data_IF_843177645247
#
_entry.id   IF_843177645247
#
_cell.length_a   1.000
_cell.length_b   1.000
_cell.length_c   1.000
_cell.angle_alpha   90.00
_cell.angle_beta   90.00
_cell.angle_gamma   90.00
#
_symmetry.space_group_name_H-M   'P 1'
#
loop_
_entity.id
_entity.type
_entity.pdbx_description
1 polymer ?
#
# COMPACT_ATOMS: atom_id res chain seq x y z
N UNK A 1 0.94 -26.48 -19.68
CA UNK A 1 2.23 -25.11 -18.96
C UNK A 1 1.78 -25.35 -17.46
N UNK A 2 2.72 -24.86 -16.91
CA UNK A 2 2.33 -24.41 -15.52
C UNK A 2 1.89 -22.30 -15.25
N UNK A 3 0.68 -22.22 -15.05
CA UNK A 3 0.55 -21.12 -14.98
C UNK A 3 1.59 -20.29 -14.30
N UNK A 4 2.76 -19.45 -14.84
CA UNK A 4 3.55 -18.63 -14.00
C UNK A 4 2.45 -17.82 -12.75
N UNK A 5 2.73 -17.96 -11.33
CA UNK A 5 2.49 -17.40 -10.38
C UNK A 5 2.35 -16.10 -10.66
N UNK A 6 1.47 -15.02 -10.91
CA UNK A 6 1.65 -13.36 -11.07
C UNK A 6 2.69 -13.19 -9.95
N UNK A 7 3.63 -12.60 -10.29
CA UNK A 7 4.39 -11.62 -9.45
C UNK A 7 3.70 -10.50 -8.55
N UNK A 8 3.55 -10.34 -6.95
CA UNK A 8 3.73 -9.30 -6.44
C UNK A 8 4.81 -7.88 -6.15
N UNK A 9 4.34 -6.88 -6.48
CA UNK A 9 5.59 -5.87 -6.13
C UNK A 9 4.72 -4.76 -4.95
N UNK A 10 5.82 -5.10 -4.20
CA UNK A 10 6.16 -3.94 -3.16
C UNK A 10 6.67 -2.54 -3.46
N UNK A 11 5.43 -1.71 -3.32
CA UNK A 11 5.70 0.06 -4.01
C UNK A 11 6.17 0.47 -2.48
N UNK A 12 6.95 0.73 -2.06
CA UNK A 12 7.18 1.41 -0.85
C UNK A 12 7.40 3.19 -1.16
N UNK A 13 6.41 3.91 -0.48
CA UNK A 13 6.79 5.24 -0.79
C UNK A 13 6.76 5.80 0.89
N UNK A 14 7.75 7.10 1.08
CA UNK A 14 8.04 8.12 2.03
C UNK A 14 7.27 8.83 2.54
N UNK A 15 6.37 9.28 3.55
CA UNK A 15 5.53 10.07 3.93
C UNK A 15 6.23 11.67 3.86
N UNK A 16 6.04 12.65 3.29
CA UNK A 16 6.69 14.02 3.63
C UNK A 16 6.92 14.35 5.12
N UNK A 17 7.84 14.73 5.42
CA UNK A 17 8.09 15.25 6.81
C UNK A 17 6.69 16.27 7.61
N UNK A 18 5.83 15.84 8.68
CA UNK A 18 5.26 16.99 9.03
C UNK A 18 3.57 16.64 8.26
N UNK A 19 3.52 15.93 7.34
CA UNK A 19 2.08 15.89 6.47
C UNK A 19 1.53 14.28 6.34
N UNK A 20 0.64 14.12 6.32
CA UNK A 20 -0.16 12.91 6.87
C UNK A 20 -0.58 12.48 5.45
N UNK A 21 -0.10 13.15 4.23
CA UNK A 21 -0.47 13.16 2.89
C UNK A 21 0.81 13.05 1.58
N UNK A 22 0.94 11.78 1.06
CA UNK A 22 1.79 12.12 -0.29
C UNK A 22 0.73 12.34 -1.20
N UNK A 23 0.95 13.70 -2.04
CA UNK A 23 0.35 13.50 -3.62
C UNK A 23 0.91 12.94 -4.66
N UNK A 24 0.39 12.13 -5.30
CA UNK A 24 0.76 12.24 -6.74
C UNK A 24 -0.51 12.35 -7.71
N UNK A 25 0.38 14.30 -7.76
CA UNK A 25 -0.68 14.78 -8.95
C UNK A 25 0.06 15.24 -10.28
N UNK A 26 -1.09 15.27 -10.79
CA UNK A 26 -0.37 16.40 -12.46
C UNK A 26 0.15 15.15 -13.62
N UNK A 27 0.48 16.27 -14.27
CA UNK A 27 0.36 15.52 -15.91
C UNK A 27 0.53 14.25 -16.00
N UNK A 28 2.40 14.07 -15.45
CA UNK A 28 3.09 12.74 -15.22
C UNK A 28 2.40 11.72 -14.78
N UNK A 29 1.05 11.68 -14.24
CA UNK A 29 0.44 10.61 -13.99
C UNK A 29 -0.95 10.16 -15.24
N UNK A 30 -1.00 11.14 -16.38
CA UNK A 30 -1.66 10.66 -17.32
C UNK A 30 -0.76 9.39 -18.37
N UNK A 31 -1.39 8.19 -17.55
CA UNK A 31 -0.41 6.84 -18.04
C UNK A 31 -1.85 6.11 -19.34
N UNK A 32 -1.10 5.72 -19.92
CA UNK A 32 -1.54 4.54 -21.08
C UNK A 32 -1.33 3.15 -19.94
N UNK A 33 -1.62 2.82 -19.15
CA UNK A 33 -1.60 1.98 -18.33
C UNK A 33 -1.71 0.57 -19.39
N UNK A 34 -0.66 -0.01 -19.45
CA UNK A 34 0.04 -1.05 -20.25
C UNK A 34 -1.16 -2.31 -20.32
N UNK A 35 -1.95 -2.62 -21.79
CA UNK A 35 -2.58 -3.84 -21.38
C UNK A 35 -1.97 -5.06 -21.27
N UNK A 36 -2.22 -6.01 -20.43
CA UNK A 36 -1.93 -7.16 -20.01
C UNK A 36 -0.80 -7.19 -19.01
N UNK A 37 -0.75 -6.53 -18.53
CA UNK A 37 -0.13 -6.36 -16.78
C UNK A 37 -1.14 -7.81 -15.81
N UNK A 38 0.14 -8.46 -15.60
CA UNK A 38 -0.35 -9.55 -14.80
C UNK A 38 -0.39 -9.35 -13.59
N UNK A 39 0.57 -8.42 -13.18
CA UNK A 39 1.37 -8.63 -12.35
C UNK A 39 0.97 -7.36 -11.12
N UNK A 40 0.63 -7.63 -9.38
CA UNK A 40 -0.48 -6.95 -8.44
C UNK A 40 0.83 -6.49 -8.17
N UNK A 41 0.56 -5.23 -7.49
CA UNK A 41 1.53 -4.51 -6.19
C UNK A 41 0.56 -4.62 -5.18
N UNK A 42 1.30 -3.65 -4.28
CA UNK A 42 0.94 -3.21 -2.93
C UNK A 42 1.85 -2.14 -2.49
N UNK A 43 1.35 -1.40 -1.79
CA UNK A 43 1.96 -0.05 -0.88
C UNK A 43 1.74 -0.39 0.79
N UNK A 44 2.41 -0.25 1.11
CA UNK A 44 2.92 0.61 3.04
C UNK A 44 1.84 1.80 3.45
N UNK A 45 0.99 2.70 1.90
CA UNK A 45 0.04 3.06 2.70
C UNK A 45 -0.79 2.94 1.94
N UNK A 46 -2.11 3.59 2.67
CA UNK A 46 -3.37 3.63 1.93
C UNK A 46 -3.51 4.39 0.64
N UNK A 47 -3.73 3.85 -0.29
CA UNK A 47 -4.02 4.43 -1.31
C UNK A 47 -5.83 4.70 -1.70
N UNK A 48 -5.58 6.12 -1.95
CA UNK A 48 -6.85 7.32 -2.47
C UNK A 48 -6.66 7.46 -4.25
N UNK A 49 -7.33 6.71 -4.89
CA UNK A 49 -7.30 7.23 -6.35
C UNK A 49 -8.65 7.96 -6.55
N UNK A 50 -8.31 8.64 -7.65
CA UNK A 50 -9.66 9.56 -8.36
C UNK A 50 -9.16 9.53 -9.91
N UNK A 51 -10.21 8.65 -10.35
CA UNK A 51 -10.37 8.63 -12.12
C UNK A 51 -10.85 10.20 -12.62
N UNK A 52 -10.12 10.93 -13.21
CA UNK A 52 -11.09 11.97 -14.38
C UNK A 52 -11.47 11.79 -15.59
N UNK A 53 -10.71 10.72 -16.26
CA UNK A 53 -11.54 10.19 -17.71
C UNK A 53 -10.91 8.91 -18.06
N UNK A 54 -11.04 8.01 -18.69
CA UNK A 54 -10.69 6.69 -19.55
C UNK A 54 -11.56 5.52 -18.45
N UNK A 55 -11.11 4.46 -19.54
CA UNK A 55 -11.58 3.01 -18.77
C UNK A 55 -10.62 2.02 -18.63
N UNK A 56 -11.06 1.13 -18.24
CA UNK A 56 -10.22 -0.03 -17.81
C UNK A 56 -10.22 -1.43 -16.84
N UNK A 57 -9.62 -1.77 -16.00
CA UNK A 57 -9.92 -2.88 -15.59
C UNK A 57 -8.99 -2.55 -14.13
N UNK A 58 -9.61 -2.66 -13.32
CA UNK A 58 -9.05 -2.11 -11.64
C UNK A 58 -9.13 -4.43 -11.30
N UNK A 59 -7.97 -4.64 -10.69
CA UNK A 59 -7.97 -5.79 -10.53
C UNK A 59 -7.68 -5.44 -9.07
N UNK A 60 -8.23 -6.21 -7.75
CA UNK A 60 -8.72 -6.26 -6.99
C UNK A 60 -7.93 -7.40 -6.21
N UNK A 61 -6.97 -7.77 -5.58
CA UNK A 61 -6.57 -9.19 -5.02
C UNK A 61 -7.02 -9.92 -6.29
N UNK A 62 -7.97 -11.09 -6.24
CA UNK A 62 -8.44 -11.64 -7.43
C UNK A 62 -9.73 -11.58 -8.22
N UNK A 63 -10.38 -10.18 -7.27
CA UNK A 63 -11.70 -9.95 -8.31
C UNK A 63 -10.78 -8.65 -9.18
N UNK A 64 -11.87 -8.79 -10.36
CA UNK A 64 -11.25 -7.97 -11.34
C UNK A 64 -12.48 -6.88 -11.44
N UNK A 65 -12.80 -5.48 -11.84
CA UNK A 65 -13.89 -4.32 -11.99
C UNK A 65 -13.70 -3.65 -12.87
N UNK A 66 -14.13 -3.46 -13.76
CA UNK A 66 -14.05 -2.31 -15.08
C UNK A 66 -14.53 -0.94 -13.92
N UNK A 67 -13.58 -0.38 -14.28
CA UNK A 67 -13.94 1.43 -13.97
C UNK A 67 -13.89 2.16 -15.57
N UNK A 68 -14.57 3.75 -14.94
CA UNK A 68 -14.46 4.57 -16.19
C UNK A 68 -14.30 5.89 -15.14
N UNK A 69 -13.97 6.98 -16.35
CA UNK A 69 -14.00 8.08 -15.52
C UNK A 69 -14.89 8.35 -14.55
N UNK A 70 -14.75 9.43 -13.81
CA UNK A 70 -15.45 10.62 -12.46
C UNK A 70 -15.79 8.98 -11.63
N UNK A 71 -14.51 8.11 -11.20
CA UNK A 71 -14.93 7.18 -10.39
C UNK A 71 -13.46 6.94 -9.02
N UNK A 72 -13.59 7.10 -7.63
CA UNK A 72 -12.57 7.01 -6.94
C UNK A 72 -12.20 5.47 -6.45
N UNK A 73 -11.18 5.28 -5.85
CA UNK A 73 -11.03 3.92 -4.92
C UNK A 73 -10.27 4.28 -4.08
N UNK A 74 -10.65 3.31 -3.17
CA UNK A 74 -10.25 3.42 -1.73
C UNK A 74 -9.64 2.03 -1.55
N UNK A 75 -7.99 2.09 -1.72
CA UNK A 75 -7.34 0.69 -1.29
C UNK A 75 -6.09 0.90 -0.31
N UNK A 76 -6.52 -0.08 1.03
CA UNK A 76 -6.31 -0.15 1.81
C UNK A 76 -4.97 -0.51 1.72
N UNK A 77 -3.90 -0.13 3.11
CA UNK A 77 -2.42 -0.61 2.84
C UNK A 77 -2.50 -2.21 2.74
N UNK A 78 -1.14 -2.09 1.72
CA UNK A 78 -0.57 -3.91 1.79
C UNK A 78 -1.82 -4.68 1.16
N UNK A 79 -2.81 -4.12 0.09
CA UNK A 79 -3.84 -4.77 -0.48
C UNK A 79 -3.77 -4.91 -1.67
N UNK A 80 -3.34 -6.17 -2.40
CA UNK A 80 -2.89 -6.44 -3.38
C UNK A 80 -3.88 -5.65 -5.08
N UNK A 81 -3.15 -4.78 -5.64
CA UNK A 81 -3.38 -4.62 -6.82
C UNK A 81 -3.33 -4.11 -7.76
N UNK A 82 -3.68 -3.93 -9.15
CA UNK A 82 -3.18 -3.32 -10.51
C UNK A 82 -4.24 -2.56 -11.23
N UNK A 83 -3.83 -1.25 -11.46
CA UNK A 83 -5.19 -1.36 -12.85
C UNK A 83 -4.66 -0.97 -14.30
N UNK A 84 -5.13 -1.47 -15.37
CA UNK A 84 -4.86 -1.58 -16.53
C UNK A 84 -5.77 -0.59 -17.19
N UNK A 85 -5.54 -0.06 -18.20
CA UNK A 85 -6.40 0.65 -19.39
C UNK A 85 -7.00 -0.18 -20.17
N UNK A 86 -7.80 0.24 -20.88
CA UNK A 86 -8.15 -0.77 -22.38
C UNK A 86 -6.68 -0.13 -23.41
N UNK A 87 -7.15 -1.43 -24.11
CA UNK A 87 -5.87 -1.02 -25.58
C UNK A 87 -6.15 0.49 -26.06
N UNK A 88 -5.36 0.95 -26.08
CA UNK A 88 -5.27 2.43 -27.28
C UNK A 88 -6.13 3.22 -26.55
N UNK A 89 -6.51 3.71 -25.16
CA UNK A 89 -7.04 4.48 -24.20
C UNK A 89 -6.01 5.28 -23.46
N UNK A 90 -6.29 6.17 -23.31
CA UNK A 90 -5.49 7.05 -21.81
C UNK A 90 -6.54 7.26 -20.88
N UNK A 91 -5.74 7.18 -19.65
CA UNK A 91 -6.70 7.58 -18.55
C UNK A 91 -5.74 8.26 -17.85
N UNK A 92 -6.58 9.40 -17.39
CA UNK A 92 -5.94 10.24 -15.90
C UNK A 92 -6.27 10.03 -14.58
N UNK A 93 -5.66 9.23 -14.17
CA UNK A 93 -5.53 9.04 -12.21
C UNK A 93 -4.43 10.67 -11.45
N UNK A 94 -5.15 10.41 -10.63
CA UNK A 94 -4.38 11.10 -9.49
C UNK A 94 -4.74 10.61 -8.02
N UNK A 95 -3.79 10.52 -7.50
CA UNK A 95 -3.01 9.57 -6.46
C UNK A 95 -2.91 10.70 -4.89
N UNK A 96 -3.84 9.86 -3.80
CA UNK A 96 -3.39 10.06 -2.12
C UNK A 96 -2.81 9.54 -1.68
N UNK A 97 -1.63 8.97 -1.48
CA UNK A 97 -0.92 8.09 0.01
C UNK A 97 -1.33 8.48 1.13
N UNK A 98 -1.97 8.01 2.26
CA UNK A 98 -2.28 8.61 3.63
C UNK A 98 -2.01 7.38 4.72
N UNK A 99 -1.07 7.69 5.59
CA UNK A 99 -0.63 7.46 6.79
C UNK A 99 -2.03 7.42 7.62
N UNK A 100 -3.07 6.59 7.60
CA UNK A 100 -4.01 6.33 8.34
C UNK A 100 -4.17 5.79 9.43
N UNK A 101 -3.37 5.04 9.76
CA UNK A 101 -2.91 4.86 11.38
C UNK A 101 -2.18 5.84 12.25
N UNK A 102 -1.26 6.46 11.95
CA UNK A 102 -0.39 7.86 12.25
C UNK A 102 -1.36 8.57 12.42
N UNK A 103 -2.51 9.05 11.34
CA UNK A 103 -3.03 10.37 11.16
C UNK A 103 -4.44 10.11 12.52
N UNK A 104 -5.04 8.69 12.28
CA UNK A 104 -6.21 8.85 13.23
C UNK A 104 -5.96 8.13 15.12
N UNK A 105 -4.56 8.02 14.94
CA UNK A 105 -3.64 7.83 16.35
C UNK A 105 -3.21 9.41 17.22
N UNK A 106 -3.23 10.53 16.23
CA UNK A 106 -2.92 11.86 16.54
C UNK A 106 -4.00 12.44 17.04
N UNK A 107 -5.20 12.18 16.21
CA UNK A 107 -6.40 12.86 16.07
C UNK A 107 -7.80 12.88 16.30
N UNK A 108 -7.57 11.61 16.87
CA UNK A 108 -8.79 10.54 17.80
C UNK A 108 -8.44 11.01 18.84
N UNK A 109 -9.59 11.56 19.95
CA UNK A 109 -9.82 11.52 21.27
C UNK A 109 -9.48 10.44 21.88
N UNK A 110 -9.79 9.38 21.55
CA UNK A 110 -10.05 7.58 22.24
C UNK A 110 -9.23 6.99 21.09
N UNK A 111 -8.47 5.93 21.56
CA UNK A 111 -7.49 4.86 20.98
C UNK A 111 -8.54 3.69 20.67
N UNK A 112 -9.33 3.54 21.65
CA UNK A 112 -10.52 2.35 20.86
C UNK A 112 -11.40 3.20 19.54
N UNK A 113 -11.90 4.33 19.45
CA UNK A 113 -12.40 5.05 18.59
C UNK A 113 -11.48 5.07 17.00
N UNK A 114 -9.92 5.48 17.01
CA UNK A 114 -9.16 5.10 16.27
C UNK A 114 -9.21 3.79 15.72
N UNK A 115 -8.94 2.96 16.32
CA UNK A 115 -9.17 1.64 16.41
C UNK A 115 -10.15 1.12 15.64
N UNK A 116 -11.39 1.36 16.09
CA UNK A 116 -12.46 1.03 15.53
C UNK A 116 -13.11 1.72 14.06
N UNK A 117 -12.57 2.84 14.01
CA UNK A 117 -12.17 3.74 12.58
C UNK A 117 -11.12 2.81 11.64
N UNK A 118 -9.78 2.28 12.24
CA UNK A 118 -8.89 2.03 11.04
C UNK A 118 -9.38 0.54 11.26
N UNK A 119 -10.04 -0.13 11.53
CA UNK A 119 -10.66 -1.34 11.21
C UNK A 119 -11.91 -1.11 9.79
N UNK A 120 -12.63 -0.84 10.19
CA UNK A 120 -13.94 -0.25 9.07
C UNK A 120 -12.92 -0.02 8.02
N UNK A 121 -12.12 1.24 7.59
CA UNK A 121 -11.30 2.06 6.66
C UNK A 121 -10.72 0.47 5.99
N UNK A 122 -9.97 -0.44 6.60
CA UNK A 122 -9.23 -1.17 6.26
C UNK A 122 -9.92 -2.83 5.82
N UNK A 123 -11.63 -2.85 5.83
CA UNK A 123 -12.08 -3.92 6.17
C UNK A 123 -12.25 -4.90 4.41
N UNK A 124 -11.88 -3.60 3.40
CA UNK A 124 -12.00 -4.15 1.78
C UNK A 124 -11.55 -2.81 0.94
N UNK A 125 -10.96 -3.02 -0.39
CA UNK A 125 -11.19 -2.32 -0.96
C UNK A 125 -12.38 -1.45 -1.89
N UNK A 126 -12.36 -0.38 -1.69
CA UNK A 126 -13.55 0.08 -3.02
C UNK A 126 -13.17 0.92 -4.65
N UNK A 127 -14.53 0.68 -4.83
CA UNK A 127 -14.28 1.35 -6.40
C UNK A 127 -15.72 2.09 -6.59
N UNK A 128 -15.86 2.88 -6.47
CA UNK A 128 -16.99 3.70 -6.48
C UNK A 128 -17.54 5.04 -7.04
N UNK A 129 -18.49 5.57 -8.03
CA UNK A 129 -19.01 6.51 -8.70
C UNK A 129 -18.84 7.62 -7.69
N UNK A 130 -18.62 8.96 -8.43
CA UNK A 130 -18.60 10.64 -7.64
C UNK A 130 -20.12 10.72 -7.01
N UNK A 131 -21.08 10.09 -8.19
CA UNK A 131 -22.32 10.17 -7.90
C UNK A 131 -23.29 9.19 -6.82
N UNK A 132 -22.49 7.91 -6.46
CA UNK A 132 -22.96 6.94 -5.27
C UNK A 132 -22.89 7.77 -4.44
N UNK A 133 -21.40 8.05 -4.21
CA UNK A 133 -21.07 8.35 -2.60
C UNK A 133 -20.18 10.21 -3.04
N UNK A 134 -20.85 11.40 -3.32
CA UNK A 134 -20.61 12.49 -3.50
C UNK A 134 -19.90 13.25 -2.41
N UNK A 135 -19.99 13.27 -1.54
CA UNK A 135 -19.19 13.86 0.09
C UNK A 135 -18.16 13.51 -0.16
N UNK A 136 -18.03 11.75 -0.24
CA UNK A 136 -16.57 11.05 -0.53
C UNK A 136 -15.74 11.87 -1.35
N UNK A 137 -16.18 11.81 -2.94
CA UNK A 137 -15.96 12.24 -4.03
C UNK A 137 -15.14 13.83 -4.02
N UNK A 138 -16.40 14.71 -3.57
CA UNK A 138 -15.80 15.59 -3.13
C UNK A 138 -14.28 16.49 -2.32
N UNK A 139 -14.69 15.90 -0.91
CA UNK A 139 -13.44 15.19 0.05
C UNK A 139 -11.82 14.87 -0.56
N UNK A 140 -12.01 14.12 -1.72
CA UNK A 140 -11.13 13.68 -2.76
C UNK A 140 -10.26 14.57 -3.36
N UNK A 141 -11.29 15.34 -4.27
CA UNK A 141 -10.98 16.03 -5.25
C UNK A 141 -10.38 17.38 -4.40
N UNK A 142 -11.20 17.84 -3.30
CA UNK A 142 -10.54 19.19 -2.63
C UNK A 142 -9.50 18.74 -1.89
N UNK A 143 -9.12 17.59 -0.99
CA UNK A 143 -7.71 17.35 -0.99
C UNK A 143 -6.64 17.44 -1.91
N UNK A 144 -7.20 17.28 -3.21
CA UNK A 144 -5.94 16.71 -4.54
C UNK A 144 -5.70 18.14 -4.67
N UNK A 145 -6.91 19.25 -4.48
CA UNK A 145 -6.74 20.71 -5.06
C UNK A 145 -5.94 21.27 -3.93
N UNK A 146 -6.10 21.29 -2.82
CA UNK A 146 -5.32 21.91 -1.53
C UNK A 146 -3.56 21.58 -1.58
N UNK A 147 -3.61 20.16 -1.93
CA UNK A 147 -2.37 19.44 -2.13
C UNK A 147 -1.31 20.01 -3.20
N UNK A 148 -2.35 20.59 -4.17
CA UNK A 148 -1.41 21.20 -5.27
C UNK A 148 -1.05 22.48 -5.50
N UNK A 149 -2.19 23.34 -4.69
CA UNK A 149 -1.77 25.36 -4.36
C UNK A 149 -0.94 25.08 -3.45
N UNK A 150 -0.37 24.70 -2.25
CA UNK A 150 0.64 24.25 -1.39
C UNK A 150 0.30 26.03 -0.95
N UNK A 151 -1.01 26.44 -0.90
CA UNK A 151 -1.32 28.01 0.33
C UNK A 151 -1.36 27.76 1.34
N UNK A 152 -1.01 29.09 1.95
CA UNK A 152 -0.84 29.16 3.36
C UNK A 152 -2.10 28.09 4.75
N UNK A 153 -1.16 27.01 5.33
CA UNK A 153 -2.00 26.28 6.05
C UNK A 153 -2.79 24.79 5.31
N UNK A 154 -2.46 25.03 4.06
CA UNK A 154 -2.60 23.92 3.10
C UNK A 154 -2.59 22.36 4.28
N UNK A 155 -1.58 22.32 5.20
CA UNK A 155 -1.91 20.87 5.59
C UNK A 155 -2.63 20.72 6.47
N UNK A 156 -3.16 22.09 7.64
CA UNK A 156 -4.18 21.64 8.01
C UNK A 156 -5.23 21.78 7.73
N UNK A 157 -5.77 22.61 6.78
CA UNK A 157 -7.49 22.10 5.56
C UNK A 157 -7.59 20.84 5.31
N UNK A 158 -6.18 20.33 4.46
CA UNK A 158 -6.26 18.79 4.02
C UNK A 158 -6.29 17.91 5.26
N UNK A 159 -5.43 18.08 6.64
CA UNK A 159 -5.77 17.40 7.34
C UNK A 159 -7.25 17.31 7.96
N UNK A 160 -8.36 18.72 8.16
CA UNK A 160 -9.55 18.32 8.38
C UNK A 160 -10.56 17.67 7.37
N UNK A 161 -9.96 17.32 6.12
CA UNK A 161 -10.75 16.78 4.81
C UNK A 161 -10.98 15.79 5.26
N UNK A 162 -9.49 15.29 5.76
CA UNK A 162 -8.94 13.93 5.35
C UNK A 162 -9.81 13.26 6.91
N UNK A 163 -9.70 13.82 8.17
CA UNK A 163 -10.79 13.51 9.06
C UNK A 163 -12.13 12.87 8.33
N UNK A 164 -12.74 14.08 7.63
CA UNK A 164 -14.23 13.84 7.16
C UNK A 164 -14.23 13.10 6.21
N UNK A 165 -13.43 12.53 5.34
CA UNK A 165 -12.89 11.67 4.33
C UNK A 165 -13.12 10.53 4.93
N UNK A 166 -11.95 10.11 6.11
CA UNK A 166 -11.75 8.50 6.89
C UNK A 166 -13.17 8.54 7.56
N UNK A 167 -13.78 8.91 8.46
CA UNK A 167 -14.91 9.23 9.21
C UNK A 167 -16.04 8.78 7.93
N UNK A 168 -16.10 9.33 6.94
CA UNK A 168 -17.45 8.59 5.41
C UNK A 168 -16.41 7.15 5.16
N UNK A 169 -15.43 6.95 4.83
CA UNK A 169 -15.24 5.70 4.43
C UNK A 169 -15.54 4.72 6.16
N UNK A 170 -15.39 5.03 6.95
CA UNK A 170 -15.54 3.97 7.98
C UNK A 170 -17.21 4.07 8.20
N UNK A 171 -18.00 4.43 7.30
CA UNK A 171 -19.77 4.32 7.63
C UNK A 171 -19.87 3.33 6.69
N UNK A 172 -19.36 3.34 5.55
CA UNK A 172 -19.28 2.74 4.25
C UNK A 172 -19.57 1.36 4.45
N UNK A 173 -18.72 0.86 5.54
CA UNK A 173 -17.91 -0.32 5.35
C UNK A 173 -18.61 -0.45 7.18
N UNK A 174 -19.97 -0.77 7.39
CA UNK A 174 -20.91 -1.10 8.09
C UNK A 174 -21.21 -2.33 8.61
N UNK A 175 -21.10 -3.28 8.15
CA UNK A 175 -21.59 -4.37 7.84
C UNK A 175 -21.70 -5.34 9.09
N UNK A 176 -22.00 -6.25 10.03
CA UNK A 176 -21.29 -7.00 10.98
C UNK A 176 -20.66 -8.21 10.39
N UNK A 177 -20.90 -8.92 9.00
CA UNK A 177 -20.59 -9.87 8.66
C UNK A 177 -19.05 -9.23 8.04
N UNK A 178 -18.72 -7.99 7.58
CA UNK A 178 -17.36 -7.73 6.69
C UNK A 178 -16.59 -7.67 8.20
N UNK A 179 -17.17 -7.19 9.76
CA UNK A 179 -16.97 -7.32 10.86
C UNK A 179 -15.79 -8.25 11.18
N UNK A 180 -16.65 -9.38 10.52
CA UNK A 180 -15.85 -11.02 11.37
C UNK A 180 -15.27 -11.32 10.62
N UNK A 181 -15.67 -11.48 9.39
CA UNK A 181 -14.88 -11.81 7.87
C UNK A 181 -13.40 -10.75 7.94
N UNK A 182 -13.62 -9.65 8.55
CA UNK A 182 -11.89 -9.09 8.87
C UNK A 182 -11.36 -9.55 9.89
N UNK A 183 -11.86 -9.70 10.75
CA UNK A 183 -10.93 -10.29 12.46
C UNK A 183 -10.43 -11.24 11.88
N UNK A 184 -10.83 -12.49 10.96
CA UNK A 184 -10.15 -13.84 10.36
C UNK A 184 -8.64 -13.35 9.61
N UNK A 185 -9.12 -12.62 8.41
CA UNK A 185 -8.26 -11.87 7.90
C UNK A 185 -7.32 -11.07 8.58
N UNK A 186 -7.79 -10.18 9.48
CA UNK A 186 -6.73 -8.83 9.90
C UNK A 186 -5.60 -9.52 10.78
N UNK A 187 -6.21 -10.50 11.43
CA UNK A 187 -5.56 -11.08 12.41
C UNK A 187 -4.10 -11.45 11.30
N UNK A 188 -4.21 -12.47 10.66
CA UNK A 188 -3.02 -12.96 9.32
C UNK A 188 -2.42 -11.55 8.24
N UNK A 189 -3.05 -10.18 8.38
CA UNK A 189 -2.55 -9.44 8.02
C UNK A 189 -1.83 -8.03 9.04
N UNK A 190 -2.21 -8.51 10.43
CA UNK A 190 -1.43 -7.74 11.65
C UNK A 190 0.14 -8.44 11.45
N UNK A 191 -0.01 -10.06 11.46
CA UNK A 191 1.06 -10.44 11.68
C UNK A 191 2.23 -10.27 10.52
N UNK A 192 1.41 -10.32 9.40
CA UNK A 192 2.61 -9.73 8.57
C UNK A 192 2.98 -8.44 8.51
N UNK A 193 2.15 -7.64 8.85
CA UNK A 193 2.41 -6.08 9.19
C UNK A 193 3.67 -6.22 10.08
N UNK A 194 3.37 -6.43 11.05
CA UNK A 194 4.21 -6.37 12.06
C UNK A 194 5.58 -6.83 11.33
N UNK A 195 5.20 -8.13 10.64
CA UNK A 195 7.06 -8.76 10.43
C UNK A 195 7.23 -7.61 9.22
N UNK A 196 7.01 -7.11 8.68
CA UNK A 196 7.26 -6.35 7.22
C UNK A 196 7.99 -4.94 7.87
N UNK A 197 7.21 -4.45 8.89
CA UNK A 197 8.02 -3.48 9.00
C UNK A 197 9.46 -3.85 10.52
N UNK A 198 9.31 -4.71 10.73
CA UNK A 198 10.55 -5.74 11.77
C UNK A 198 11.82 -5.33 10.69
N UNK A 199 11.20 -6.43 9.37
CA UNK A 199 12.18 -6.49 8.58
C UNK A 199 12.80 -5.46 7.73
N UNK A 200 12.00 -4.21 7.51
CA UNK A 200 12.28 -3.14 7.10
C UNK A 200 13.05 -2.44 7.91
N UNK A 201 12.91 -2.42 9.04
CA UNK A 201 13.98 -1.86 10.13
C UNK A 201 15.23 -2.81 10.57
N UNK A 202 15.40 -3.69 10.25
CA UNK A 202 16.21 -4.67 10.47
C UNK A 202 16.78 -5.78 9.41
N UNK A 203 16.54 -5.12 8.12
CA UNK A 203 17.30 -5.82 6.85
C UNK A 203 18.90 -6.10 7.22
N UNK A 204 19.46 -5.07 7.67
CA UNK A 204 21.13 -5.14 7.81
C UNK A 204 21.16 -6.43 8.66
N UNK A 205 20.32 -6.50 9.36
CA UNK A 205 20.82 -7.60 10.36
C UNK A 205 20.81 -9.32 9.84
N UNK A 206 21.61 -10.33 10.44
CA UNK A 206 21.26 -11.86 9.92
C UNK A 206 19.51 -12.00 10.88
N UNK A 207 18.70 -11.92 10.15
CA UNK A 207 16.94 -12.16 10.68
C UNK A 207 16.87 -14.20 10.24
N UNK A 208 16.82 -14.11 11.21
CA UNK A 208 15.95 -15.72 11.62
C UNK A 208 14.65 -15.38 11.42
N UNK A 209 14.13 -16.90 10.93
CA UNK A 209 13.28 -17.48 10.80
C UNK A 209 11.99 -17.32 11.78
N UNK A 210 13.12 -18.46 13.06
CA UNK A 210 12.64 -18.58 14.04
C UNK A 210 11.99 -17.33 14.99
N UNK A 211 13.02 -15.90 14.77
CA UNK A 211 12.92 -15.02 14.91
C UNK A 211 11.03 -14.36 15.22
N UNK A 212 11.45 -14.53 13.40
CA UNK A 212 9.99 -13.79 12.96
C UNK A 212 8.64 -14.87 13.61
N UNK A 213 8.52 -16.30 13.87
CA UNK A 213 7.35 -16.75 14.06
C UNK A 213 7.27 -16.23 15.68
N UNK A 214 8.72 -16.50 16.73
CA UNK A 214 8.43 -16.30 18.14
C UNK A 214 7.94 -14.91 18.15
N UNK A 215 8.08 -13.67 17.39
CA UNK A 215 7.79 -12.29 17.53
C UNK A 215 5.93 -12.36 17.32
N UNK A 216 5.47 -13.03 16.31
CA UNK A 216 3.98 -13.57 15.96
C UNK A 216 3.44 -14.34 16.68
N UNK A 217 3.87 -15.29 18.03
CA UNK A 217 3.38 -16.08 18.77
C UNK A 217 2.96 -17.42 17.92
N UNK A 218 4.33 -17.63 16.68
CA UNK A 218 3.58 -18.35 15.72
C UNK A 218 4.64 -19.92 15.98
N UNK A 219 4.39 -21.27 14.96
CA UNK A 219 5.45 -21.72 14.67
C UNK A 219 5.97 -21.34 13.59
N UNK A 220 7.14 -21.98 13.55
CA UNK A 220 7.64 -21.40 12.20
C UNK A 220 7.06 -22.22 10.33
N UNK A 221 6.43 -23.13 10.53
CA UNK A 221 5.42 -23.69 9.71
C UNK A 221 4.03 -22.86 9.23
N UNK A 222 3.62 -22.26 10.29
CA UNK A 222 2.21 -21.72 10.42
C UNK A 222 2.61 -20.35 10.17
N UNK A 223 3.22 -19.83 10.45
CA UNK A 223 3.96 -18.26 10.46
C UNK A 223 4.46 -18.47 8.49
N UNK A 224 5.61 -19.52 7.87
CA UNK A 224 6.23 -19.44 6.62
C UNK A 224 4.13 -19.69 6.06
N UNK A 225 3.74 -20.37 6.48
CA UNK A 225 2.30 -20.94 5.55
C UNK A 225 1.54 -19.27 5.25
N UNK A 226 1.71 -18.33 6.48
CA UNK A 226 0.55 -17.64 6.44
C UNK A 226 1.31 -16.39 5.52
N UNK A 227 2.72 -16.08 5.53
CA UNK A 227 3.26 -15.66 4.83
C UNK A 227 3.34 -15.74 3.24
N UNK A 228 3.31 -16.87 3.34
CA UNK A 228 3.39 -16.89 1.93
C UNK A 228 2.37 -17.05 1.37
N UNK A 229 1.32 -17.37 2.05
CA UNK A 229 -0.52 -17.12 1.73
C UNK A 229 -0.72 -15.53 1.29
N UNK A 230 -0.15 -14.67 2.12
CA UNK A 230 -0.35 -13.10 2.01
C UNK A 230 0.70 -12.60 1.17
N UNK A 231 1.91 -13.04 0.94
CA UNK A 231 3.23 -12.13 -0.03
C UNK A 231 3.04 -12.68 -1.46
N UNK A 232 2.55 -14.46 -1.34
CA UNK A 232 3.17 -15.00 -2.20
C UNK A 232 4.46 -15.17 -2.68
N UNK A 233 5.73 -14.65 -1.61
CA UNK A 233 6.91 -15.08 -1.40
C UNK A 233 7.31 -16.01 -0.04
N UNK A 234 8.34 -16.83 0.43
CA UNK A 234 8.84 -16.76 1.32
C UNK A 234 9.48 -15.78 2.38
N UNK A 235 8.99 -15.86 3.23
CA UNK A 235 10.34 -14.61 4.22
C UNK A 235 11.24 -14.76 4.34
N UNK A 236 11.96 -15.63 3.58
CA UNK A 236 13.77 -15.40 3.36
C UNK A 236 14.01 -14.24 1.53
N UNK A 237 12.91 -15.02 0.77
CA UNK A 237 12.70 -14.04 -0.22
C UNK A 237 12.61 -12.36 -0.54
N UNK A 238 11.48 -12.47 0.96
CA UNK A 238 11.01 -11.20 1.03
C UNK A 238 12.51 -10.28 1.58
N UNK A 239 13.05 -10.77 2.80
CA UNK A 239 14.23 -10.03 3.19
C UNK A 239 15.08 -9.52 1.68
N UNK A 240 15.27 -10.66 1.53
CA UNK A 240 16.28 -10.60 0.24
C UNK A 240 16.23 -9.49 -0.96
N UNK A 241 14.68 -9.45 -1.44
CA UNK A 241 13.97 -8.68 -2.37
C UNK A 241 14.58 -6.83 -1.36
N UNK A 242 14.15 -6.40 -0.22
CA UNK A 242 14.11 -5.46 0.53
C UNK A 242 15.94 -5.02 0.67
N UNK A 243 16.53 -6.25 0.94
CA UNK A 243 18.19 -5.60 0.51
C UNK A 243 18.64 -5.11 -0.35
N UNK A 244 18.03 -6.09 -1.70
CA UNK A 244 18.84 -6.03 -3.24
C UNK A 244 18.09 -4.78 -3.60
N UNK A 245 16.68 -3.98 -3.00
CA UNK A 245 16.07 -2.76 -3.67
C UNK A 245 16.82 -1.66 -3.00
N UNK A 246 17.42 -1.98 -1.34
CA UNK A 246 17.95 -1.07 -0.69
C UNK A 246 19.46 -0.45 -1.20
N UNK A 247 20.30 -1.80 -1.84
CA UNK A 247 21.51 -1.97 -2.42
C UNK A 247 21.40 -1.03 -3.94
N UNK A 248 20.25 -1.69 -4.91
CA UNK A 248 20.14 -0.76 -5.75
C UNK A 248 20.11 0.66 -5.92
N UNK A 249 19.08 1.41 -5.10
CA UNK A 249 19.09 2.36 -4.32
C UNK A 249 20.83 3.33 -4.04
N UNK A 250 21.32 2.45 -3.52
CA UNK A 250 22.75 3.36 -3.48
C UNK A 250 23.61 3.32 -4.50
N UNK A 251 23.68 2.19 -4.89
CA UNK A 251 24.26 2.21 -5.87
C UNK A 251 23.99 3.04 -6.65
N UNK A 252 23.06 3.69 -7.30
CA UNK A 252 22.24 5.18 -8.25
C UNK A 252 22.77 6.18 -7.22
N UNK A 253 23.02 6.35 -6.08
CA UNK A 253 23.48 7.36 -5.44
C UNK A 253 24.50 7.74 -4.74
N UNK A 254 25.72 6.52 -5.00
CA UNK A 254 26.88 6.42 -4.69
C UNK A 254 28.01 5.93 -5.50
N UNK A 255 29.48 6.37 -5.66
CA UNK A 255 30.25 5.52 -6.10
C UNK A 255 31.13 4.55 -5.30
N UNK A 256 30.78 3.81 -4.32
CA UNK A 256 31.01 2.92 -3.58
C UNK A 256 31.12 2.14 -4.58
N UNK A 257 31.51 0.81 -3.98
CA UNK A 257 31.75 -0.66 -4.33
C UNK A 257 30.62 -1.50 -4.48
N UNK A 258 30.58 -2.37 -5.09
CA UNK A 258 28.98 -3.41 -5.80
C UNK A 258 28.89 -4.10 -3.83
N UNK A 259 30.41 -4.38 -3.63
CA UNK A 259 30.92 -5.70 -2.16
C UNK A 259 30.44 -4.78 -1.50
N UNK A 260 30.97 -3.78 -1.00
CA UNK A 260 31.22 -2.48 0.24
C UNK A 260 28.99 -2.30 0.74
N UNK A 261 28.52 -2.49 -0.44
CA UNK A 261 26.83 -2.29 -0.50
C UNK A 261 26.13 -2.96 -0.34
N UNK A 262 26.70 -4.26 -0.70
CA UNK A 262 25.94 -5.54 -0.47
C UNK A 262 25.83 -6.00 1.02
N UNK A 263 27.69 -6.18 1.94
CA UNK A 263 27.73 -6.60 2.44
C UNK A 263 27.14 -5.06 3.83
N UNK A 264 26.87 -4.03 3.36
CA UNK A 264 25.95 -2.96 4.58
C UNK A 264 24.21 -3.38 4.08
N UNK A 265 24.19 -3.86 3.21
CA UNK A 265 22.56 -4.08 2.91
C UNK A 265 22.18 -5.94 3.40
N UNK A 266 23.46 -6.04 4.20
CA UNK A 266 23.26 -7.80 4.85
C UNK A 266 23.65 -8.61 4.40
N UNK A 267 24.25 -8.90 3.30
CA UNK A 267 24.44 -10.10 2.45
C UNK A 267 25.45 -10.40 3.00
N UNK A 268 25.55 -11.67 3.15
CA UNK A 268 27.13 -12.15 4.32
C UNK A 268 27.99 -12.87 3.12
N UNK A 269 27.49 -12.64 1.99
CA UNK A 269 28.78 -12.65 0.51
C UNK A 269 28.21 -12.15 -0.82
N UNK A 270 29.47 -11.61 -1.64
CA UNK A 270 29.25 -11.17 -2.54
C UNK A 270 27.95 -12.45 -4.10
N UNK A 271 28.73 -14.02 -3.49
CA UNK A 271 27.72 -15.20 -4.26
C UNK A 271 26.47 -15.14 -3.75
N UNK A 272 26.07 -14.62 -2.50
CA UNK A 272 24.97 -14.57 -1.92
C UNK A 272 24.30 -13.23 -2.35
N UNK A 273 24.81 -12.24 -2.71
CA UNK A 273 24.08 -10.68 -3.34
C UNK A 273 23.93 -10.97 -5.09
N UNK A 274 24.83 -11.46 -5.47
CA UNK A 274 24.79 -11.39 -6.80
C UNK A 274 23.39 -12.82 -7.43
N UNK A 275 22.95 -13.58 -6.57
CA UNK A 275 22.35 -14.72 -6.90
C UNK A 275 20.93 -13.99 -6.59
N UNK A 276 20.54 -12.77 -6.12
CA UNK A 276 19.25 -12.09 -5.86
C UNK A 276 19.31 -11.08 -6.50
#
# INVERSE_FOLDING_TARGET
>A
MKKKKPKIELRYYYMPAGSPILPLLGERWVQNYGTGIEDLHFHNFMEIGFCYYGEGILTLGEEKRKFTGRQFTVIPERFPHTTNSIENTICKWEYLFVDVEGFLRKNCESAVQAEKMLRRINSGALLMNEEEEPLIAECIIRIMDIMRREEEFYIQEASGLLMALLAGIARLNRTPEQEMLYEEQSRSMRIISDTLDYISDHYRENIKIEQLSANCHLSESHFRRIFSGCMHMSPVEYINLIRVRTACEKLKKTDRSVTDIGTECGFASDSAFNRN
#
